data_IF_944868433558
#
_entry.id   IF_944868433558
#
_cell.length_a   1.000
_cell.length_b   1.000
_cell.length_c   1.000
_cell.angle_alpha   90.00
_cell.angle_beta   90.00
_cell.angle_gamma   90.00
#
_symmetry.space_group_name_H-M   'P 1'
#
loop_
_entity.id
_entity.type
_entity.pdbx_description
1 polymer ?
#
# COMPACT_ATOMS: atom_id res chain seq x y z
N UNK A 1 6.31 -7.54 -8.12
CA UNK A 1 5.43 -6.73 -7.17
C UNK A 1 5.81 -5.00 -6.99
N UNK A 2 4.37 -4.97 -6.80
CA UNK A 2 4.94 -2.88 -6.92
C UNK A 2 4.44 -2.56 -5.17
N UNK A 3 5.27 -1.85 -4.44
CA UNK A 3 5.07 -1.56 -3.20
C UNK A 3 4.65 0.04 -3.55
N UNK A 4 2.76 0.43 -2.59
CA UNK A 4 2.67 1.25 -2.78
C UNK A 4 2.40 2.46 -1.59
N UNK A 5 3.94 3.30 -1.62
CA UNK A 5 4.03 4.58 -0.06
C UNK A 5 2.35 5.01 0.23
N UNK A 6 2.64 5.51 1.07
CA UNK A 6 1.44 6.52 1.27
C UNK A 6 -0.08 5.82 1.16
N UNK A 7 -0.15 4.48 0.84
CA UNK A 7 -1.46 3.75 -0.03
C UNK A 7 -3.01 4.16 0.37
N UNK A 8 -3.19 4.99 0.93
CA UNK A 8 -4.02 4.93 2.06
C UNK A 8 -4.17 6.74 1.55
N UNK A 9 -3.43 7.43 1.20
CA UNK A 9 -3.65 8.95 0.83
C UNK A 9 -4.22 8.94 -0.32
N UNK A 10 -4.66 10.71 -0.79
CA UNK A 10 -5.22 11.05 -1.98
C UNK A 10 -4.69 9.93 -3.55
N UNK A 11 -3.90 10.11 -3.94
CA UNK A 11 -2.65 9.96 -4.63
C UNK A 11 -2.58 8.49 -4.11
N UNK A 12 -2.16 7.56 -3.54
CA UNK A 12 -1.83 6.30 -3.25
C UNK A 12 -2.78 5.64 -3.23
N UNK A 13 -4.41 5.90 -2.89
CA UNK A 13 -5.43 5.24 -3.09
C UNK A 13 -6.01 4.78 -4.38
N UNK A 14 -5.70 5.60 -5.39
CA UNK A 14 -5.93 5.50 -6.73
C UNK A 14 -4.98 4.90 -7.33
N UNK A 15 -3.79 4.96 -6.90
CA UNK A 15 -2.35 4.29 -7.77
C UNK A 15 -2.79 2.96 -7.66
N UNK A 16 -2.90 2.61 -6.19
CA UNK A 16 -3.35 1.04 -5.46
C UNK A 16 -4.26 0.78 -6.21
N UNK A 17 -5.92 1.24 -6.31
CA UNK A 17 -7.31 0.79 -6.89
C UNK A 17 -6.66 0.58 -8.25
N UNK A 18 -6.08 1.48 -9.03
CA UNK A 18 -5.23 1.38 -10.74
C UNK A 18 -4.79 0.04 -10.45
N UNK A 19 -3.71 -0.10 -10.23
CA UNK A 19 -2.87 -1.54 -10.09
C UNK A 19 -3.61 -2.88 -10.10
N UNK A 20 -4.49 -3.01 -8.95
CA UNK A 20 -5.29 -4.09 -8.51
C UNK A 20 -6.67 -4.18 -9.52
N UNK A 21 -6.92 -3.45 -9.79
CA UNK A 21 -7.80 -3.51 -11.36
C UNK A 21 -7.31 -3.96 -12.61
N UNK A 22 -6.04 -3.80 -12.98
CA UNK A 22 -4.98 -4.29 -13.81
C UNK A 22 -4.17 -5.55 -13.47
N UNK A 23 -4.54 -6.34 -12.24
CA UNK A 23 -4.67 -7.67 -11.56
C UNK A 23 -2.79 -8.09 -11.33
N UNK A 24 -2.29 -6.46 -11.09
CA UNK A 24 -1.20 -6.50 -10.72
C UNK A 24 -1.00 -6.61 -9.12
N UNK A 25 0.12 -7.61 -8.87
CA UNK A 25 0.41 -7.67 -7.38
C UNK A 25 0.75 -6.25 -6.71
N UNK A 26 0.18 -5.69 -5.89
CA UNK A 26 -0.19 -4.79 -4.90
C UNK A 26 0.81 -4.98 -3.73
N UNK A 27 1.35 -3.96 -2.97
CA UNK A 27 1.20 -4.06 -1.49
C UNK A 27 1.33 -2.49 -0.90
N UNK A 28 0.78 -2.36 -0.08
CA UNK A 28 0.21 -1.41 0.73
C UNK A 28 1.07 -0.88 1.53
N UNK A 29 1.86 -0.03 1.77
CA UNK A 29 2.80 0.16 2.99
C UNK A 29 1.76 1.32 3.81
N UNK A 30 1.56 1.32 5.07
CA UNK A 30 0.15 1.51 6.23
C UNK A 30 1.41 2.22 7.58
N UNK A 31 1.25 3.04 7.94
CA UNK A 31 1.65 3.25 9.53
C UNK A 31 1.00 2.36 10.33
N UNK A 32 -0.19 1.76 10.53
CA UNK A 32 -0.96 1.25 11.56
C UNK A 32 -1.95 -0.01 10.87
N UNK A 33 -2.31 -0.52 11.45
CA UNK A 33 -2.91 -1.73 10.82
C UNK A 33 -4.34 -1.67 10.78
N UNK A 34 -4.47 -1.39 9.39
CA UNK A 34 -5.99 -1.32 8.79
C UNK A 34 -6.31 -1.97 7.95
N UNK A 35 -7.08 -2.01 7.48
CA UNK A 35 -8.09 -2.63 6.26
C UNK A 35 -7.80 -2.06 5.13
N UNK A 36 -6.90 -2.76 4.44
CA UNK A 36 -5.93 -2.13 3.15
C UNK A 36 -7.14 -2.10 1.97
N UNK A 37 -6.82 -1.07 0.89
CA UNK A 37 -7.61 -1.42 -0.05
C UNK A 37 -7.63 -2.71 -0.77
N UNK A 38 -9.18 -3.16 -1.22
CA UNK A 38 -9.63 -4.48 -1.89
C UNK A 38 -8.37 -4.92 -2.81
N UNK A 39 -7.85 -5.78 -3.55
CA UNK A 39 -7.11 -6.39 -4.25
C UNK A 39 -5.49 -6.14 -3.81
N UNK A 40 -5.52 -5.39 -2.89
CA UNK A 40 -3.46 -4.86 -2.18
C UNK A 40 -3.20 -5.59 -0.70
N UNK A 41 -2.10 -6.51 -0.84
CA UNK A 41 -1.59 -6.79 0.31
C UNK A 41 -1.29 -5.87 1.65
N UNK A 42 -1.51 -5.70 2.63
CA UNK A 42 -1.15 -5.10 3.53
C UNK A 42 0.33 -5.15 4.13
N UNK A 43 0.94 -4.14 4.33
CA UNK A 43 2.11 -4.17 5.11
C UNK A 43 2.37 -2.90 5.75
N UNK A 44 2.22 -3.07 7.22
CA UNK A 44 2.72 -2.41 8.09
C UNK A 44 4.38 -1.81 8.13
N UNK A 45 4.40 -0.70 8.08
CA UNK A 45 5.78 0.37 8.29
C UNK A 45 5.60 1.66 8.50
N UNK A 46 6.90 2.15 8.53
CA UNK A 46 7.12 3.63 8.94
C UNK A 46 8.44 4.05 8.25
N UNK A 47 7.98 5.25 7.30
CA UNK A 47 9.07 5.64 7.01
C UNK A 47 10.81 6.54 7.79
N UNK A 48 10.14 6.64 8.99
CA UNK A 48 10.85 7.15 10.34
C UNK A 48 11.35 5.78 11.00
N UNK A 49 11.20 4.93 10.42
CA UNK A 49 11.83 3.24 11.14
C UNK A 49 12.29 2.59 9.67
N UNK A 50 13.76 2.72 9.25
CA UNK A 50 14.25 2.17 8.16
C UNK A 50 14.16 0.33 8.56
N UNK A 51 13.95 0.13 9.39
CA UNK A 51 13.85 -1.47 10.01
C UNK A 51 12.47 -2.17 9.15
N UNK A 52 11.45 -1.24 9.03
CA UNK A 52 10.00 -1.32 8.59
C UNK A 52 9.86 -1.42 7.08
N UNK A 53 10.90 -1.16 6.53
CA UNK A 53 10.77 -1.00 5.13
C UNK A 53 11.45 -1.88 4.47
#
# INVERSE_FOLDING_TARGET
>A
MILVTGATGHVGSVVVATLAGQERPVRALVRRHTPGPDGAEVAVGDFNDPATL
#
